data_IF_865031357782
#
_entry.id   IF_865031357782
#
_cell.length_a   1.000
_cell.length_b   1.000
_cell.length_c   1.000
_cell.angle_alpha   90.00
_cell.angle_beta   90.00
_cell.angle_gamma   90.00
#
_symmetry.space_group_name_H-M   'P 1'
#
loop_
_entity.id
_entity.type
_entity.pdbx_description
1 polymer ?
#
# COMPACT_ATOMS: atom_id res chain seq x y z
N UNK A 1 3.19 -21.11 -19.45
CA UNK A 1 3.43 -22.19 -18.64
C UNK A 1 4.21 -21.19 -17.31
N UNK A 2 5.04 -20.49 -17.44
CA UNK A 2 5.52 -19.36 -16.23
C UNK A 2 4.94 -19.21 -15.33
N UNK A 3 3.55 -18.47 -16.05
CA UNK A 3 2.19 -17.83 -15.02
C UNK A 3 1.71 -18.60 -14.46
N UNK A 4 1.45 -19.96 -14.79
CA UNK A 4 1.16 -21.14 -13.68
C UNK A 4 1.74 -21.74 -13.02
N UNK A 5 2.74 -21.67 -13.09
CA UNK A 5 4.00 -22.32 -12.21
C UNK A 5 3.70 -21.46 -10.73
N UNK A 6 4.08 -20.03 -11.02
CA UNK A 6 4.03 -18.90 -10.18
C UNK A 6 2.76 -19.06 -9.19
N UNK A 7 1.63 -18.96 -10.17
CA UNK A 7 0.27 -18.82 -9.49
C UNK A 7 0.14 -19.99 -8.79
N UNK A 8 0.60 -21.75 -9.39
CA UNK A 8 0.74 -22.71 -8.04
C UNK A 8 1.21 -22.58 -6.81
N UNK A 9 2.72 -22.17 -7.66
CA UNK A 9 3.34 -21.92 -6.42
C UNK A 9 2.70 -20.87 -4.88
N UNK A 10 2.28 -20.09 -5.41
CA UNK A 10 2.15 -19.31 -4.58
C UNK A 10 0.54 -19.58 -4.08
N UNK A 11 -0.19 -20.16 -4.32
CA UNK A 11 -1.68 -20.72 -4.09
C UNK A 11 -1.64 -20.59 -2.88
N UNK A 12 -1.19 -21.46 -2.20
CA UNK A 12 -1.33 -21.51 -0.82
C UNK A 12 -1.50 -20.54 0.48
N UNK A 13 -0.66 -19.35 -0.22
CA UNK A 13 -0.35 -17.86 0.39
C UNK A 13 -1.98 -17.30 -0.12
N UNK A 14 -2.01 -17.17 -1.33
CA UNK A 14 -2.91 -16.44 -1.87
C UNK A 14 -4.64 -16.71 -0.98
N UNK A 15 -5.00 -18.16 -1.21
CA UNK A 15 -6.29 -18.69 -0.89
C UNK A 15 -6.51 -17.71 0.55
N UNK A 16 -6.28 -17.59 1.97
CA UNK A 16 -6.24 -16.82 2.80
C UNK A 16 -6.67 -15.70 2.46
N UNK A 17 -6.26 -14.72 1.29
CA UNK A 17 -7.39 -13.56 0.81
C UNK A 17 -8.66 -13.90 0.19
N UNK A 18 -8.88 -15.06 0.18
CA UNK A 18 -10.28 -15.05 -0.68
C UNK A 18 -11.17 -15.33 0.80
N UNK A 19 -10.55 -15.25 2.26
CA UNK A 19 -11.59 -15.16 2.75
C UNK A 19 -12.18 -13.99 3.62
N UNK A 20 -11.12 -12.84 3.10
CA UNK A 20 -11.84 -11.88 3.50
C UNK A 20 -12.83 -11.05 3.12
N UNK A 21 -13.94 -10.38 3.49
CA UNK A 21 -14.72 -9.70 2.73
C UNK A 21 -14.75 -8.86 1.85
N UNK A 22 -15.36 -8.24 0.96
CA UNK A 22 -15.46 -7.78 -0.77
C UNK A 22 -14.88 -6.26 -0.48
N UNK A 23 -15.48 -5.55 0.82
CA UNK A 23 -14.53 -4.96 0.93
C UNK A 23 -13.08 -4.35 1.60
N UNK A 24 -12.70 -5.24 1.92
CA UNK A 24 -10.78 -5.69 2.36
C UNK A 24 -10.60 -5.89 0.86
N UNK A 25 -11.15 -6.61 -0.09
CA UNK A 25 -10.17 -7.83 -0.97
C UNK A 25 -10.20 -6.14 -2.32
N UNK A 26 -11.46 -5.51 -2.42
CA UNK A 26 -10.94 -4.21 -2.63
C UNK A 26 -10.24 -3.27 -2.54
N UNK A 27 -9.68 -3.08 -1.50
CA UNK A 27 -8.36 -2.31 -0.86
C UNK A 27 -7.14 -3.28 -1.52
N UNK A 28 -7.29 -4.40 -0.69
CA UNK A 28 -5.93 -4.80 -1.09
C UNK A 28 -5.17 -4.97 -3.23
N UNK A 29 -6.57 -5.86 -3.38
CA UNK A 29 -5.96 -5.40 -4.77
C UNK A 29 -6.30 -4.16 -5.39
N UNK A 30 -6.82 -3.19 -4.83
CA UNK A 30 -6.50 -1.81 -5.48
C UNK A 30 -4.86 -1.74 -5.84
N UNK A 31 -4.18 -2.29 -6.92
CA UNK A 31 -2.57 -2.05 -6.85
C UNK A 31 -2.24 -0.47 -6.83
N UNK A 32 -3.17 0.39 -7.41
CA UNK A 32 -3.00 1.68 -7.08
C UNK A 32 -2.21 2.53 -5.70
N UNK A 33 -2.16 1.87 -4.73
CA UNK A 33 -1.80 2.70 -3.58
C UNK A 33 -0.14 2.23 -4.10
N UNK A 34 0.41 1.23 -3.81
CA UNK A 34 1.55 0.95 -4.10
C UNK A 34 1.93 1.46 -5.14
N UNK A 35 1.39 1.12 -6.86
CA UNK A 35 2.26 1.62 -8.18
C UNK A 35 2.35 3.06 -7.87
N UNK A 36 1.13 3.81 -7.50
CA UNK A 36 1.82 5.14 -7.81
C UNK A 36 2.52 5.51 -6.38
N UNK A 37 3.18 4.94 -5.67
CA UNK A 37 4.14 5.40 -4.81
C UNK A 37 5.83 5.00 -5.80
N UNK A 38 5.32 3.52 -6.09
CA UNK A 38 6.45 3.23 -6.93
C UNK A 38 6.89 4.08 -8.73
N UNK A 39 5.77 4.62 -9.10
CA UNK A 39 6.01 5.02 -10.18
C UNK A 39 6.67 6.16 -9.63
N UNK A 40 6.47 7.11 -8.62
CA UNK A 40 7.27 8.34 -8.06
C UNK A 40 8.47 7.87 -7.83
N UNK A 41 8.81 7.44 -7.02
CA UNK A 41 10.06 6.59 -6.57
C UNK A 41 10.96 6.48 -7.70
N UNK A 42 10.28 5.71 -8.93
CA UNK A 42 10.92 5.71 -9.59
C UNK A 42 11.69 6.90 -10.68
N UNK A 43 10.23 7.58 -11.00
CA UNK A 43 10.42 9.03 -11.60
C UNK A 43 11.91 10.00 -11.16
N UNK A 44 11.92 9.81 -9.47
CA UNK A 44 12.73 10.69 -8.77
C UNK A 44 14.28 10.17 -9.25
N UNK A 45 14.37 8.83 -8.64
CA UNK A 45 15.27 7.50 -9.26
C UNK A 45 16.22 8.63 -10.51
N UNK A 46 14.82 7.94 -11.60
CA UNK A 46 15.46 8.35 -13.09
C UNK A 46 15.92 9.95 -13.52
N UNK A 47 15.10 10.78 -12.44
CA UNK A 47 16.04 12.20 -12.74
C UNK A 47 17.21 12.29 -12.43
N UNK A 48 17.35 11.64 -11.02
CA UNK A 48 18.91 11.74 -10.35
C UNK A 48 20.01 11.24 -11.32
N UNK A 49 19.59 9.88 -12.29
CA UNK A 49 20.70 9.51 -12.80
C UNK A 49 21.53 8.55 -11.47
N UNK A 50 23.12 8.64 -11.83
CA UNK A 50 23.95 8.21 -10.43
C UNK A 50 23.95 8.40 -9.50
N UNK A 51 24.23 7.87 -8.47
CA UNK A 51 24.25 7.99 -6.97
C UNK A 51 25.60 7.86 -6.44
N UNK A 52 26.19 9.13 -5.35
CA UNK A 52 27.43 9.16 -4.92
C UNK A 52 28.06 7.86 -3.66
N UNK A 53 26.56 7.84 -3.19
CA UNK A 53 27.07 6.50 -2.40
C UNK A 53 25.35 6.45 -1.43
N UNK A 54 25.75 5.54 -0.83
CA UNK A 54 23.72 4.91 -0.64
C UNK A 54 22.95 5.95 0.01
N UNK A 55 23.34 6.32 1.24
CA UNK A 55 23.08 7.58 1.97
C UNK A 55 21.97 9.01 0.49
N UNK A 56 23.14 8.72 -0.34
CA UNK A 56 22.31 10.05 -1.17
C UNK A 56 21.22 9.36 -1.90
N UNK A 57 21.26 8.45 -2.13
CA UNK A 57 19.81 7.28 -2.73
C UNK A 57 18.99 7.45 -1.78
N UNK A 58 19.11 6.84 -0.30
CA UNK A 58 18.32 6.88 0.42
C UNK A 58 17.50 8.03 0.53
N UNK A 59 17.92 9.03 0.79
CA UNK A 59 17.54 10.72 0.62
C UNK A 59 16.49 11.14 -0.50
N UNK A 60 16.84 10.42 -1.50
CA UNK A 60 16.18 10.78 -2.24
C UNK A 60 14.68 9.96 -2.96
N UNK A 61 14.42 8.97 -2.27
CA UNK A 61 13.69 8.28 -1.88
C UNK A 61 13.18 8.75 -0.72
N UNK A 62 13.17 9.27 0.32
CA UNK A 62 12.80 10.02 1.34
C UNK A 62 12.17 11.05 1.07
N UNK A 63 12.62 12.04 -0.06
CA UNK A 63 12.14 13.33 -0.49
C UNK A 63 10.74 12.63 -1.41
N UNK A 64 11.15 11.90 -2.16
CA UNK A 64 10.16 11.37 -3.38
C UNK A 64 8.66 10.77 -2.11
N UNK A 65 9.45 10.37 -1.06
CA UNK A 65 7.77 10.20 -0.44
C UNK A 65 7.54 11.36 0.46
N UNK A 66 8.26 12.15 0.96
CA UNK A 66 7.93 12.99 2.05
C UNK A 66 6.44 14.22 0.47
N UNK A 67 7.32 13.95 -0.47
CA UNK A 67 6.41 14.78 -1.57
C UNK A 67 5.14 14.33 -1.92
N UNK A 68 4.82 13.52 -1.17
CA UNK A 68 3.17 12.51 -1.47
C UNK A 68 2.32 13.28 -0.59
N UNK A 69 2.75 13.63 -0.15
CA UNK A 69 1.77 14.53 1.14
C UNK A 69 2.43 15.80 1.68
N UNK A 70 2.54 16.57 0.78
CA UNK A 70 3.08 17.53 1.62
C UNK A 70 3.10 18.50 2.38
N UNK A 71 1.45 18.66 2.41
CA UNK A 71 0.58 19.47 2.83
C UNK A 71 0.23 18.34 4.71
N UNK A 72 0.25 17.31 4.54
CA UNK A 72 -0.82 16.27 5.43
C UNK A 72 -1.82 15.94 5.55
N UNK A 73 -2.53 16.70 4.82
CA UNK A 73 -4.15 17.12 4.60
C UNK A 73 -4.55 15.62 3.91
N UNK A 74 -3.72 14.80 3.43
CA UNK A 74 -3.72 13.61 2.66
C UNK A 74 -4.72 12.66 3.20
N UNK A 75 -4.38 12.20 4.33
CA UNK A 75 -5.06 11.52 5.04
C UNK A 75 -6.74 11.77 5.21
N UNK A 76 -7.22 13.20 5.65
CA UNK A 76 -8.33 13.21 5.92
C UNK A 76 -9.25 12.54 4.39
N UNK A 77 -8.74 12.71 3.14
CA UNK A 77 -9.26 12.33 1.95
C UNK A 77 -9.66 10.46 2.32
N UNK A 78 -8.63 9.82 2.47
CA UNK A 78 -8.78 8.34 2.92
C UNK A 78 -9.56 7.85 3.75
N UNK A 79 -9.60 8.65 4.64
CA UNK A 79 -10.50 8.35 5.83
C UNK A 79 -12.14 7.99 5.90
N UNK A 80 -12.20 8.68 4.55
CA UNK A 80 -13.65 8.38 3.87
C UNK A 80 -13.57 7.66 2.86
N UNK A 81 -12.69 7.09 2.41
CA UNK A 81 -12.82 5.46 1.73
C UNK A 81 -12.50 4.50 2.01
N UNK A 82 -11.95 4.38 3.58
CA UNK A 82 -11.95 3.48 4.39
C UNK A 82 -12.63 2.98 5.12
N UNK A 83 -13.84 3.92 5.40
CA UNK A 83 -15.26 3.59 6.31
C UNK A 83 -15.60 1.80 6.34
N UNK A 84 -15.70 1.70 5.14
CA UNK A 84 -16.63 0.93 4.47
C UNK A 84 -15.50 -0.61 5.07
N UNK A 85 -14.12 -0.42 4.59
CA UNK A 85 -13.35 -1.84 4.77
C UNK A 85 -12.81 -1.91 6.53
N UNK A 86 -12.84 -0.40 7.30
CA UNK A 86 -12.86 -0.90 8.18
C UNK A 86 -13.48 -1.22 9.02
N UNK A 87 -15.00 -1.16 9.23
CA UNK A 87 -16.13 -2.16 9.77
C UNK A 87 -15.77 -3.62 9.14
N UNK A 88 -15.72 -3.81 7.99
CA UNK A 88 -15.07 -5.54 7.65
C UNK A 88 -13.94 -6.00 8.79
N UNK A 89 -13.15 -4.81 8.87
CA UNK A 89 -11.79 -5.22 9.67
C UNK A 89 -12.09 -5.27 11.07
N UNK A 90 -13.27 -4.49 11.64
CA UNK A 90 -13.59 -4.47 13.08
C UNK A 90 -14.29 -5.96 13.37
N UNK A 91 -15.01 -6.39 12.53
CA UNK A 91 -15.95 -7.99 12.39
C UNK A 91 -15.09 -9.07 11.98
N UNK A 92 -13.79 -8.83 11.49
CA UNK A 92 -13.02 -10.18 10.72
C UNK A 92 -11.93 -10.19 11.95
N UNK A 93 -11.47 -9.39 12.38
CA UNK A 93 -10.30 -8.85 13.73
C UNK A 93 -11.02 -8.56 14.94
N UNK A 94 -11.89 -9.14 15.96
CA UNK A 94 -12.87 -8.46 16.23
C UNK A 94 -11.57 -8.63 17.92
N UNK A 95 -11.84 -7.39 19.33
CA UNK A 95 -11.07 -7.20 19.85
C UNK A 95 -9.11 -6.78 19.71
N UNK A 96 -9.10 -6.44 18.32
CA UNK A 96 -7.88 -6.08 18.03
C UNK A 96 -7.86 -4.11 16.96
N UNK A 97 -9.03 -4.04 16.81
CA UNK A 97 -9.29 -2.43 16.78
C UNK A 97 -9.39 -1.80 17.75
N UNK A 98 -8.95 -1.14 18.37
CA UNK A 98 -9.64 -0.20 19.56
C UNK A 98 -10.17 0.98 18.59
N UNK A 99 -11.57 1.39 19.14
CA UNK A 99 -12.04 2.62 18.70
C UNK A 99 -11.31 3.42 19.17
N UNK A 100 -10.39 4.33 18.28
CA UNK A 100 -10.04 5.60 18.88
C UNK A 100 -10.69 6.77 19.68
N UNK A 101 -10.95 6.48 20.86
CA UNK A 101 -11.66 7.75 20.91
C UNK A 101 -11.13 9.15 21.32
N UNK A 102 -11.84 9.97 19.97
CA UNK A 102 -11.37 11.30 19.55
C UNK A 102 -12.86 11.78 19.52
#
# INVERSE_FOLDING_TARGET
ALCCVLWSDAWAEFVPFLSFDVEIRKVICSTNAIESVNARIRKAVRARGHFPNEVAAMKCVYMALMSLDPTGKGRKKWTMRWKAPLNAFQIAFDGRLTPTDH
#
